data_IF_700431947727
#
_entry.id   IF_700431947727
#
_cell.length_a   1.000
_cell.length_b   1.000
_cell.length_c   1.000
_cell.angle_alpha   90.00
_cell.angle_beta   90.00
_cell.angle_gamma   90.00
#
_symmetry.space_group_name_H-M   'P 1'
#
loop_
_entity.id
_entity.type
_entity.pdbx_description
1 polymer ?
#
# COMPACT_ATOMS: atom_id res chain seq x y z
N UNK A 1 40.51 -46.19 43.54
CA UNK A 1 40.64 -46.48 41.98
C UNK A 1 39.15 -46.31 40.88
N UNK A 2 38.19 -46.13 41.38
CA UNK A 2 37.15 -46.39 40.26
C UNK A 2 36.54 -45.43 40.27
N UNK A 3 36.48 -44.13 41.51
CA UNK A 3 36.12 -42.97 41.38
C UNK A 3 36.96 -41.71 40.11
N UNK A 4 38.01 -41.99 40.11
CA UNK A 4 38.83 -41.25 39.11
C UNK A 4 38.64 -42.00 37.47
N UNK A 5 38.54 -43.58 37.91
CA UNK A 5 38.22 -43.66 36.15
C UNK A 5 36.88 -43.11 35.50
N UNK A 6 35.89 -43.11 36.70
CA UNK A 6 34.71 -42.65 36.53
C UNK A 6 34.57 -41.43 35.91
N UNK A 7 35.44 -40.40 36.39
CA UNK A 7 35.29 -39.10 36.37
C UNK A 7 35.81 -38.56 35.16
N UNK A 8 37.42 -39.61 34.58
CA UNK A 8 37.71 -39.47 33.29
C UNK A 8 36.98 -39.82 32.14
N UNK A 9 35.91 -40.47 32.16
CA UNK A 9 34.86 -41.16 31.63
C UNK A 9 33.92 -40.15 31.11
N UNK A 10 33.38 -39.15 32.25
CA UNK A 10 32.20 -38.00 31.99
C UNK A 10 33.13 -37.08 31.30
N UNK A 11 34.34 -36.70 31.41
CA UNK A 11 35.10 -35.83 31.21
C UNK A 11 35.39 -35.92 29.85
N UNK A 12 35.45 -37.24 29.30
CA UNK A 12 35.85 -37.16 27.70
C UNK A 12 34.21 -37.15 26.81
N UNK A 13 33.11 -38.04 27.88
CA UNK A 13 32.38 -37.55 26.79
C UNK A 13 31.54 -36.23 26.83
N UNK A 14 31.50 -34.99 28.04
CA UNK A 14 31.62 -33.70 27.49
C UNK A 14 32.18 -33.17 26.65
N UNK A 15 33.32 -33.72 26.83
CA UNK A 15 34.25 -32.94 25.69
C UNK A 15 34.28 -33.32 24.30
N UNK A 16 33.74 -34.46 24.40
CA UNK A 16 33.11 -35.13 22.76
C UNK A 16 31.46 -34.42 22.42
N UNK A 17 30.65 -34.67 23.19
CA UNK A 17 29.29 -33.88 23.27
C UNK A 17 29.99 -32.37 22.71
N UNK A 18 30.93 -31.21 23.34
CA UNK A 18 31.15 -30.12 22.84
C UNK A 18 31.42 -29.87 21.17
N UNK A 19 32.34 -30.99 20.96
CA UNK A 19 32.96 -31.05 19.36
C UNK A 19 31.53 -30.73 18.53
N UNK A 20 30.49 -31.95 19.07
CA UNK A 20 29.43 -32.19 17.84
C UNK A 20 29.19 -30.96 18.11
N UNK A 21 28.35 -29.76 18.66
CA UNK A 21 27.80 -28.68 18.39
C UNK A 21 28.62 -27.47 18.17
N UNK A 22 30.16 -27.99 17.58
CA UNK A 22 30.72 -26.91 17.20
C UNK A 22 30.61 -26.83 15.88
N UNK A 23 29.76 -27.81 15.30
CA UNK A 23 29.77 -28.46 13.75
C UNK A 23 28.56 -28.17 12.92
N UNK A 24 27.48 -26.95 13.94
CA UNK A 24 25.92 -27.09 12.87
C UNK A 24 25.49 -25.67 12.56
N UNK A 25 26.97 -24.47 11.94
CA UNK A 25 26.88 -23.69 11.14
C UNK A 25 26.44 -23.86 10.28
N UNK A 26 24.96 -24.41 9.48
CA UNK A 26 24.68 -24.52 8.20
C UNK A 26 24.68 -22.66 7.95
N UNK A 27 26.08 -22.73 7.03
CA UNK A 27 25.96 -21.17 6.05
C UNK A 27 25.06 -22.11 4.39
N UNK A 28 23.66 -21.24 4.98
CA UNK A 28 22.95 -21.54 4.22
C UNK A 28 23.24 -20.61 2.67
N UNK A 29 23.86 -21.12 1.97
CA UNK A 29 24.06 -20.08 0.83
C UNK A 29 22.63 -20.00 -0.18
N UNK A 30 22.85 -18.55 0.12
CA UNK A 30 21.24 -17.89 -0.51
C UNK A 30 21.51 -17.62 -2.12
N UNK A 31 22.23 -18.49 -3.05
CA UNK A 31 22.13 -18.60 -3.89
C UNK A 31 21.47 -19.47 -5.07
N UNK A 32 20.48 -19.40 -5.64
CA UNK A 32 19.71 -19.35 -7.17
C UNK A 32 18.58 -18.94 -7.07
N UNK A 33 17.50 -17.68 -6.58
CA UNK A 33 16.24 -17.02 -7.06
C UNK A 33 16.20 -15.68 -6.88
N UNK A 34 17.45 -14.86 -6.94
CA UNK A 34 17.23 -13.45 -6.97
C UNK A 34 17.87 -12.73 -8.51
N UNK A 35 18.10 -13.73 -9.37
CA UNK A 35 18.92 -12.84 -10.55
C UNK A 35 17.84 -12.10 -11.40
N UNK A 36 16.08 -12.37 -11.25
CA UNK A 36 15.42 -12.21 -12.17
C UNK A 36 14.90 -10.81 -11.54
N UNK A 37 14.73 -10.70 -9.89
CA UNK A 37 13.91 -9.06 -9.36
C UNK A 37 14.51 -8.22 -9.21
N UNK A 38 16.44 -8.70 -8.85
CA UNK A 38 17.21 -7.97 -8.65
C UNK A 38 17.99 -6.95 -10.07
N UNK A 39 17.92 -7.63 -11.59
CA UNK A 39 17.69 -6.99 -12.69
C UNK A 39 16.53 -6.27 -12.87
N UNK A 40 15.20 -6.32 -12.82
CA UNK A 40 14.50 -5.90 -13.00
C UNK A 40 14.39 -4.13 -11.94
N UNK A 41 14.88 -4.29 -10.75
CA UNK A 41 14.80 -2.66 -10.20
C UNK A 41 15.95 -2.30 -10.65
N UNK A 42 17.03 -2.85 -11.01
CA UNK A 42 17.85 -2.22 -10.78
C UNK A 42 17.98 -1.15 -12.17
N UNK A 43 17.34 -0.88 -12.76
CA UNK A 43 17.34 0.20 -14.08
C UNK A 43 17.04 1.66 -13.06
N UNK A 44 16.32 1.38 -12.24
CA UNK A 44 16.07 2.13 -11.29
C UNK A 44 16.84 2.97 -9.94
N UNK A 45 18.30 2.17 -10.41
CA UNK A 45 19.02 3.19 -9.80
C UNK A 45 20.34 4.05 -10.34
N UNK A 46 20.18 5.17 -10.66
CA UNK A 46 21.11 6.09 -10.72
C UNK A 46 21.98 6.44 -9.69
N UNK A 47 23.06 6.33 -10.42
CA UNK A 47 24.27 6.40 -9.22
C UNK A 47 24.95 5.54 -7.76
N UNK A 48 23.87 4.39 -8.06
CA UNK A 48 23.39 3.90 -6.92
C UNK A 48 22.51 4.42 -6.15
N UNK A 49 21.47 5.12 -6.41
CA UNK A 49 20.83 5.96 -5.94
C UNK A 49 19.08 5.20 -6.40
N UNK A 50 18.23 4.75 -5.67
CA UNK A 50 16.96 4.47 -6.00
C UNK A 50 16.28 5.96 -6.68
N UNK A 51 15.91 5.63 -8.10
CA UNK A 51 14.75 6.57 -8.26
C UNK A 51 13.33 6.37 -8.14
N UNK A 52 12.74 6.64 -6.98
CA UNK A 52 10.93 6.32 -6.58
C UNK A 52 10.34 7.47 -7.98
N UNK A 53 10.52 8.30 -8.82
CA UNK A 53 9.93 8.73 -9.34
C UNK A 53 10.11 7.70 -11.04
N UNK A 54 11.15 8.03 -11.43
CA UNK A 54 11.42 6.87 -12.79
C UNK A 54 10.56 5.45 -12.30
N UNK A 55 10.62 4.50 -11.01
CA UNK A 55 9.74 3.73 -11.02
C UNK A 55 8.24 3.76 -11.03
N UNK A 56 7.88 5.10 -10.44
CA UNK A 56 6.53 5.10 -10.67
C UNK A 56 5.88 5.28 -11.77
N UNK A 57 6.35 6.23 -12.44
CA UNK A 57 6.66 6.03 -14.16
C UNK A 57 6.26 4.94 -14.96
N UNK A 58 7.14 4.28 -14.67
CA UNK A 58 7.15 3.00 -15.24
C UNK A 58 6.32 1.92 -15.17
N UNK A 59 5.78 1.89 -13.84
CA UNK A 59 4.68 1.22 -13.79
C UNK A 59 3.51 1.39 -13.75
N UNK A 60 2.75 2.94 -13.40
CA UNK A 60 1.47 3.81 -13.56
C UNK A 60 0.84 3.08 -14.07
N UNK A 61 0.63 3.20 -15.97
CA UNK A 61 0.21 2.81 -16.91
C UNK A 61 -0.16 1.50 -16.77
N UNK A 62 1.06 0.32 -16.71
CA UNK A 62 1.38 -0.86 -17.41
C UNK A 62 0.61 -1.56 -16.23
N UNK A 63 0.80 -1.22 -14.40
CA UNK A 63 0.48 -2.00 -13.83
C UNK A 63 -0.56 -1.29 -12.83
N UNK A 64 -0.04 -0.32 -12.16
CA UNK A 64 -0.84 0.20 -11.01
C UNK A 64 -2.27 0.91 -11.57
N UNK A 65 -2.55 1.46 -12.82
CA UNK A 65 -3.73 1.87 -12.96
C UNK A 65 -4.62 0.53 -13.23
N UNK A 66 -4.42 -0.21 -14.16
CA UNK A 66 -4.70 -1.88 -14.70
C UNK A 66 -5.68 -2.26 -13.71
N UNK A 67 -4.42 -2.37 -12.22
CA UNK A 67 -4.69 -3.27 -11.03
C UNK A 67 -6.09 -2.72 -10.54
N UNK A 68 -6.03 -1.40 -10.09
CA UNK A 68 -7.20 -0.50 -9.57
C UNK A 68 -8.47 -0.58 -10.45
N UNK A 69 -8.29 -0.39 -11.63
CA UNK A 69 -9.41 -0.33 -12.97
C UNK A 69 -9.94 -2.38 -12.48
N UNK A 70 -9.60 -2.92 -12.45
CA UNK A 70 -9.64 -4.48 -12.52
C UNK A 70 -10.41 -5.03 -10.83
N UNK A 71 -9.44 -4.76 -9.67
CA UNK A 71 -9.98 -4.71 -8.75
C UNK A 71 -11.61 -3.77 -7.40
N UNK A 72 -11.27 -2.34 -8.51
CA UNK A 72 -12.08 -1.34 -8.02
C UNK A 72 -13.55 -1.67 -8.02
N UNK A 73 -14.16 -2.14 -6.36
CA UNK A 73 -15.75 -2.44 -6.21
C UNK A 73 -16.48 -0.94 -6.51
N UNK A 74 -17.75 -0.72 -6.45
CA UNK A 74 -18.32 -0.19 -6.90
C UNK A 74 -18.81 0.33 -5.09
N UNK A 75 -18.73 1.57 -5.33
CA UNK A 75 -18.58 2.33 -3.96
C UNK A 75 -20.13 1.67 -2.94
N UNK A 76 -21.27 2.25 -3.63
CA UNK A 76 -22.26 1.40 -3.01
C UNK A 76 -22.21 0.37 -2.43
N UNK A 77 -21.64 -1.20 -3.57
CA UNK A 77 -21.69 -2.45 -2.69
C UNK A 77 -20.59 -2.23 -1.55
N UNK A 78 -19.78 -1.70 -1.95
CA UNK A 78 -18.34 -1.76 -0.93
C UNK A 78 -19.21 -1.10 0.51
N UNK A 79 -19.42 -0.04 0.57
CA UNK A 79 -19.66 0.40 1.96
C UNK A 79 -21.07 0.22 2.44
N UNK A 80 -21.91 -0.70 1.76
CA UNK A 80 -22.87 -1.73 2.25
C UNK A 80 -22.69 -2.91 2.62
N UNK A 81 -21.62 -3.62 2.26
CA UNK A 81 -20.75 -4.70 2.79
C UNK A 81 -20.03 -4.52 4.02
N UNK A 82 -19.23 -3.20 3.98
CA UNK A 82 -18.74 -2.62 5.15
C UNK A 82 -19.69 -2.23 6.61
N UNK A 83 -20.88 -1.74 5.62
CA UNK A 83 -21.98 -1.48 6.86
C UNK A 83 -22.59 -2.80 7.69
N UNK A 84 -22.96 -3.99 6.83
CA UNK A 84 -23.64 -4.85 7.32
C UNK A 84 -22.67 -6.08 8.00
N UNK A 85 -21.55 -6.48 7.23
CA UNK A 85 -20.73 -7.39 8.11
C UNK A 85 -19.16 -7.04 7.20
N UNK A 86 -18.53 -6.00 7.83
CA UNK A 86 -16.72 -5.67 7.81
C UNK A 86 -16.11 -6.76 7.72
N UNK A 87 -16.39 -7.83 8.48
CA UNK A 87 -15.55 -8.90 8.26
C UNK A 87 -15.23 -9.89 6.61
N UNK A 88 -16.58 -10.16 6.56
CA UNK A 88 -16.32 -10.86 5.06
C UNK A 88 -16.62 -9.69 4.19
N UNK A 89 -16.82 -8.08 3.81
CA UNK A 89 -16.36 -7.36 3.36
C UNK A 89 -14.58 -7.17 3.00
N UNK A 90 -14.39 -7.21 4.43
CA UNK A 90 -12.59 -7.80 3.98
C UNK A 90 -11.92 -8.79 3.52
N UNK A 91 -12.33 -9.42 3.78
CA UNK A 91 -12.01 -11.17 3.40
C UNK A 91 -12.21 -10.76 1.72
N UNK A 92 -13.34 -10.40 1.20
CA UNK A 92 -13.38 -10.45 0.09
C UNK A 92 -12.95 -9.33 -1.21
N UNK A 93 -12.64 -8.16 -0.19
CA UNK A 93 -12.44 -6.93 -1.21
C UNK A 93 -11.07 -6.49 -0.52
N UNK A 94 -10.60 -5.88 0.67
CA UNK A 94 -9.48 -5.30 1.71
C UNK A 94 -8.16 -6.30 0.71
N UNK A 95 -7.34 -5.17 1.03
CA UNK A 95 -5.82 -5.77 0.71
C UNK A 95 -4.98 -4.84 2.03
N UNK A 96 -3.99 -5.64 2.25
CA UNK A 96 -3.45 -4.93 2.97
C UNK A 96 -2.05 -5.61 3.11
N UNK A 97 -0.91 -4.99 3.21
CA UNK A 97 0.95 -4.70 3.03
C UNK A 97 1.45 -5.96 3.76
N UNK A 98 0.69 -5.97 5.02
CA UNK A 98 0.88 -6.87 6.16
C UNK A 98 0.31 -7.08 7.59
N UNK A 99 -0.18 -7.78 7.95
CA UNK A 99 -0.67 -8.45 8.83
C UNK A 99 -0.86 -7.63 10.23
N UNK A 100 0.11 -6.00 10.27
CA UNK A 100 -0.18 -4.92 11.19
C UNK A 100 -0.67 -3.88 10.44
N UNK A 101 -0.79 -3.73 9.04
CA UNK A 101 -1.00 -2.65 8.46
C UNK A 101 -2.74 -2.49 8.58
N UNK A 102 -3.12 -1.38 8.19
CA UNK A 102 -4.56 -0.97 7.81
C UNK A 102 -5.07 -1.84 6.62
N UNK A 103 -6.21 -2.11 6.50
CA UNK A 103 -6.79 -2.48 4.93
C UNK A 103 -6.97 -1.33 3.82
N UNK A 104 -6.65 -1.76 3.00
CA UNK A 104 -6.90 -0.66 1.82
C UNK A 104 -7.68 -1.56 0.86
N UNK A 105 -8.64 -0.49 0.30
CA UNK A 105 -9.32 -1.00 -0.75
C UNK A 105 -9.48 -0.11 -1.90
N UNK A 106 -9.93 -0.84 -2.86
CA UNK A 106 -9.96 0.25 -4.26
C UNK A 106 -11.61 0.25 -5.05
N UNK A 107 -11.42 1.25 -5.12
CA UNK A 107 -13.30 1.77 -4.94
C UNK A 107 -13.25 2.84 -6.51
N UNK A 108 -14.62 2.59 -7.05
CA UNK A 108 -15.06 3.54 -8.17
C UNK A 108 -16.27 3.65 -8.11
N UNK A 109 -17.03 4.92 -8.22
CA UNK A 109 -18.11 5.11 -8.55
C UNK A 109 -18.26 6.57 -9.35
N UNK A 110 -19.92 6.77 -9.35
CA UNK A 110 -20.25 8.22 -9.45
C UNK A 110 -21.42 8.82 -8.33
N UNK A 111 -21.05 9.92 -8.00
CA UNK A 111 -21.33 11.01 -7.12
C UNK A 111 -21.84 12.54 -7.60
N UNK A 112 -22.48 12.93 -6.73
CA UNK A 112 -22.55 14.22 -6.85
C UNK A 112 -21.69 14.73 -5.35
N UNK A 113 -20.91 16.25 -5.94
CA UNK A 113 -20.38 17.09 -4.80
C UNK A 113 -21.21 17.53 -4.01
N UNK A 114 -21.06 17.11 -2.52
CA UNK A 114 -22.03 18.13 -1.67
C UNK A 114 -21.32 19.68 -1.14
N UNK A 115 -20.08 18.98 -0.74
CA UNK A 115 -19.14 20.00 -0.23
C UNK A 115 -17.61 20.02 -0.62
N UNK A 116 -16.98 21.23 -0.73
CA UNK A 116 -15.35 21.38 -1.31
C UNK A 116 -14.57 22.07 -0.56
N UNK A 117 -13.78 21.57 0.38
CA UNK A 117 -12.80 22.50 1.00
C UNK A 117 -11.58 22.64 0.20
N UNK A 118 -11.77 23.66 -0.41
CA UNK A 118 -10.69 24.08 -1.42
C UNK A 118 -9.66 25.18 -0.78
N UNK A 119 -9.83 25.47 0.25
CA UNK A 119 -8.89 26.81 1.25
C UNK A 119 -7.84 25.94 2.06
N UNK A 120 -7.64 24.69 2.00
CA UNK A 120 -6.51 23.99 2.79
C UNK A 120 -5.72 23.09 1.72
N UNK A 121 -4.51 23.47 2.38
CA UNK A 121 -3.70 22.53 1.45
C UNK A 121 -4.04 20.78 1.00
N UNK A 122 -4.43 20.37 2.20
CA UNK A 122 -4.90 19.00 1.82
C UNK A 122 -6.83 19.58 1.67
N UNK A 123 -7.18 19.78 0.19
CA UNK A 123 -8.34 19.93 -0.01
C UNK A 123 -9.02 18.59 -0.16
N UNK A 124 -10.28 18.74 0.02
CA UNK A 124 -10.90 17.99 -0.26
C UNK A 124 -12.76 17.80 -1.00
N UNK A 125 -13.23 17.03 -1.65
CA UNK A 125 -14.30 17.43 -1.94
C UNK A 125 -15.06 15.64 -1.04
N UNK A 126 -16.04 16.54 -0.58
CA UNK A 126 -17.30 15.59 0.06
C UNK A 126 -18.21 15.12 -1.03
N UNK A 127 -18.62 13.75 -1.16
CA UNK A 127 -19.71 13.39 -2.12
C UNK A 127 -21.12 12.55 -1.47
N UNK A 128 -21.83 12.74 -2.53
CA UNK A 128 -23.45 11.67 -1.59
C UNK A 128 -23.56 10.51 -1.71
N UNK A 129 -22.20 9.90 -1.01
CA UNK A 129 -22.44 8.84 -0.78
C UNK A 129 -22.16 8.15 0.42
N UNK A 130 -23.52 7.14 1.14
CA UNK A 130 -23.33 6.76 2.19
C UNK A 130 -21.76 5.67 2.66
N UNK A 131 -21.59 6.35 3.71
CA UNK A 131 -19.44 6.05 3.88
C UNK A 131 -20.14 5.03 5.14
N UNK A 132 -19.10 4.15 5.40
CA UNK A 132 -19.52 2.65 6.42
C UNK A 132 -19.83 3.60 7.87
N UNK A 133 -20.76 2.89 8.47
CA UNK A 133 -20.97 3.80 9.53
C UNK A 133 -21.99 5.17 9.62
N UNK A 134 -22.13 5.75 8.28
CA UNK A 134 -22.81 6.86 8.11
C UNK A 134 -21.44 8.03 8.38
N UNK A 135 -20.81 7.31 7.89
CA UNK A 135 -19.88 8.54 8.18
C UNK A 135 -19.14 9.43 6.77
N UNK A 136 -18.77 10.36 6.62
CA UNK A 136 -18.79 11.41 5.39
C UNK A 136 -17.61 10.71 4.62
N UNK A 137 -18.06 10.43 2.87
CA UNK A 137 -16.89 9.93 1.96
C UNK A 137 -16.30 11.12 1.54
N UNK A 138 -15.06 11.20 1.36
CA UNK A 138 -14.55 12.50 1.04
C UNK A 138 -13.32 12.23 -0.17
N UNK A 139 -13.18 12.79 -1.17
CA UNK A 139 -11.88 12.60 -2.14
C UNK A 139 -10.95 13.71 -2.21
N UNK A 140 -9.79 13.41 -1.98
CA UNK A 140 -8.38 14.04 -1.93
C UNK A 140 -8.43 14.96 -3.71
N UNK A 141 -8.16 16.73 -3.06
CA UNK A 141 -7.89 17.29 -4.44
C UNK A 141 -6.85 18.06 -4.04
N UNK A 142 -6.61 18.37 -2.98
CA UNK A 142 -5.53 19.18 -2.57
C UNK A 142 -4.48 19.07 -3.49
N UNK A 143 -3.43 19.89 -3.71
CA UNK A 143 -2.01 20.17 -3.89
C UNK A 143 -1.20 19.13 -2.76
N UNK A 144 -1.21 18.60 -1.24
CA UNK A 144 -0.61 17.54 -0.32
C UNK A 144 -1.91 16.53 -0.30
N UNK A 145 -1.56 15.39 -0.61
CA UNK A 145 -2.30 13.93 -0.63
C UNK A 145 -1.22 13.26 0.53
N UNK A 146 -2.82 12.88 1.18
CA UNK A 146 -2.22 12.16 2.63
C UNK A 146 -2.37 10.79 2.57
N UNK A 147 -1.20 9.85 3.39
CA UNK A 147 -1.63 8.58 2.94
C UNK A 147 -0.84 7.90 2.01
N UNK A 148 -1.19 6.56 1.92
CA UNK A 148 -0.31 5.34 0.97
C UNK A 148 -1.12 4.44 0.65
N UNK A 149 -2.44 4.78 0.58
CA UNK A 149 -3.24 4.35 -0.03
C UNK A 149 -3.14 3.36 -1.70
N UNK A 150 -2.84 4.17 -2.46
CA UNK A 150 -2.34 3.46 -3.66
C UNK A 150 -1.76 2.69 -3.77
N UNK A 151 -0.69 2.99 -2.97
CA UNK A 151 0.84 2.12 -2.73
C UNK A 151 0.75 0.79 -2.13
N UNK A 152 0.03 0.69 -0.88
CA UNK A 152 -0.41 -0.43 0.27
C UNK A 152 -1.41 -1.33 -0.94
N UNK A 153 -2.11 -0.94 -1.71
CA UNK A 153 -3.39 -1.56 -2.05
C UNK A 153 -2.82 -2.34 -3.33
N UNK A 154 -1.10 -2.03 -3.46
CA UNK A 154 -0.56 -2.88 -4.97
C UNK A 154 -0.01 -4.17 -4.11
N UNK A 155 -0.62 -5.16 -5.26
CA UNK A 155 0.45 -6.71 -4.31
C UNK A 155 1.68 -6.61 -4.78
N UNK A 156 2.28 -5.77 -5.64
CA UNK A 156 3.48 -5.84 -6.48
C UNK A 156 4.50 -5.07 -5.85
N UNK A 157 3.96 -4.38 -4.85
CA UNK A 157 5.22 -2.93 -3.79
C UNK A 157 5.32 -3.92 -2.72
N UNK A 158 6.58 -4.80 -2.42
CA UNK A 158 6.85 -5.09 -0.94
C UNK A 158 7.91 -4.22 -0.39
N UNK A 159 7.46 -4.10 0.30
CA UNK A 159 9.00 -3.60 1.79
C UNK A 159 10.25 -4.25 1.45
N UNK A 160 10.72 -5.74 1.26
CA UNK A 160 11.57 -6.13 0.73
C UNK A 160 12.45 -5.91 -0.63
N UNK A 161 11.50 -5.49 -1.20
CA UNK A 161 11.82 -5.03 -3.18
C UNK A 161 13.03 -3.64 -2.88
N UNK A 162 13.14 -2.88 -1.66
CA UNK A 162 14.01 -1.59 -1.80
C UNK A 162 14.94 -1.78 -0.59
N UNK A 163 15.77 -1.03 -0.74
CA UNK A 163 17.09 -1.13 0.54
C UNK A 163 17.09 -0.51 1.76
N UNK A 164 16.14 0.15 2.08
CA UNK A 164 15.42 0.62 3.43
C UNK A 164 14.21 1.62 3.43
N UNK A 165 13.60 1.67 4.62
CA UNK A 165 12.36 2.23 4.54
C UNK A 165 12.01 3.61 3.91
N UNK A 166 13.33 4.31 3.57
CA UNK A 166 12.88 5.70 2.94
C UNK A 166 12.75 5.22 1.29
N UNK A 167 13.19 4.41 0.81
CA UNK A 167 13.04 4.47 -0.67
C UNK A 167 11.62 3.81 -0.50
N UNK A 168 11.13 2.91 0.45
CA UNK A 168 9.69 2.14 0.33
C UNK A 168 8.66 3.55 0.57
N UNK A 169 8.97 4.55 1.49
CA UNK A 169 8.47 5.61 1.92
C UNK A 169 8.46 6.28 0.51
N UNK A 170 9.48 6.70 -0.34
CA UNK A 170 8.89 7.65 -1.51
C UNK A 170 8.56 6.71 -2.53
N UNK A 171 7.98 5.84 -2.49
CA UNK A 171 7.01 4.98 -3.79
C UNK A 171 5.80 5.90 -3.43
N UNK A 172 5.37 5.77 -2.59
CA UNK A 172 3.79 6.70 -2.25
C UNK A 172 3.57 8.00 -2.24
N UNK A 173 4.86 8.77 -1.92
CA UNK A 173 5.37 10.33 -2.29
C UNK A 173 5.41 10.37 -3.34
N UNK A 174 6.17 9.81 -4.27
CA UNK A 174 6.36 9.93 -5.42
C UNK A 174 4.08 9.46 -6.94
N UNK A 175 3.67 8.61 -6.07
CA UNK A 175 2.44 8.15 -6.52
C UNK A 175 1.88 9.07 -5.96
N UNK A 176 1.49 9.52 -5.28
CA UNK A 176 0.93 11.12 -4.84
C UNK A 176 1.12 12.49 -5.91
N UNK A 177 2.61 12.05 -5.90
CA UNK A 177 2.65 13.60 -6.96
C UNK A 177 2.51 13.50 -8.53
N UNK A 178 2.50 12.40 -9.35
CA UNK A 178 1.79 11.41 -10.22
C UNK A 178 0.59 11.89 -10.09
N UNK A 179 -0.20 11.48 -8.93
CA UNK A 179 -2.09 11.93 -9.67
C UNK A 179 -2.20 13.74 -8.87
N UNK A 180 -1.18 13.89 -8.16
CA UNK A 180 -1.33 15.61 -8.48
C UNK A 180 -1.13 16.45 -9.91
N UNK A 181 0.12 15.55 -10.55
CA UNK A 181 0.06 16.18 -11.63
C UNK A 181 -0.45 15.75 -12.95
N UNK A 182 -1.16 14.61 -12.84
CA UNK A 182 -1.53 13.90 -14.20
C UNK A 182 -3.56 14.22 -13.89
N UNK A 183 -3.63 13.64 -12.62
CA UNK A 183 -5.35 13.52 -12.42
C UNK A 183 -5.90 15.39 -11.94
N UNK A 184 -4.81 16.05 -11.30
CA UNK A 184 -5.69 16.70 -10.44
C UNK A 184 -4.81 18.04 -10.57
N UNK A 185 -4.52 17.73 -11.95
CA UNK A 185 -4.29 19.18 -12.54
C UNK A 185 -4.92 20.21 -13.31
N UNK A 186 -5.60 19.09 -13.87
CA UNK A 186 -6.66 19.95 -15.27
C UNK A 186 -8.08 20.60 -13.84
N UNK A 187 -8.44 19.88 -12.79
CA UNK A 187 -9.60 20.07 -11.93
C UNK A 187 -9.41 21.57 -11.93
N UNK A 188 -11.24 22.14 -11.88
CA UNK A 188 -11.21 23.84 -12.20
C UNK A 188 -11.85 23.59 -10.50
N UNK A 189 -11.36 24.23 -9.53
CA UNK A 189 -11.65 23.77 -8.14
C UNK A 189 -12.74 25.07 -7.61
N UNK A 190 -13.39 25.44 -8.40
CA UNK A 190 -13.99 26.83 -8.48
C UNK A 190 -15.38 26.42 -7.98
N UNK A 191 -15.81 25.24 -8.99
CA UNK A 191 -17.20 25.40 -9.03
C UNK A 191 -17.96 23.80 -8.71
N UNK A 192 -17.35 23.71 -7.78
CA UNK A 192 -17.55 21.96 -7.95
C UNK A 192 -18.74 21.78 -7.14
N UNK A 193 -19.24 22.34 -6.18
CA UNK A 193 -19.94 21.94 -5.61
C UNK A 193 -21.63 21.51 -6.56
N UNK A 194 -21.99 20.49 -6.58
CA UNK A 194 -23.46 20.37 -7.17
C UNK A 194 -23.02 19.50 -8.92
N UNK A 195 -21.71 19.42 -8.91
CA UNK A 195 -21.64 18.96 -10.12
C UNK A 195 -21.21 17.37 -9.86
N UNK A 196 -21.48 16.56 -10.93
CA UNK A 196 -21.30 15.38 -10.66
C UNK A 196 -19.71 15.07 -11.38
N UNK A 197 -19.49 13.59 -10.69
CA UNK A 197 -18.41 13.12 -10.93
C UNK A 197 -18.16 11.78 -10.92
N UNK A 198 -17.05 11.42 -11.61
CA UNK A 198 -16.64 9.62 -11.96
C UNK A 198 -15.08 9.58 -11.09
N UNK A 199 -15.54 8.60 -10.38
CA UNK A 199 -14.10 8.61 -9.71
C UNK A 199 -13.62 7.11 -9.80
N UNK A 200 -12.27 7.13 -9.44
CA UNK A 200 -11.43 5.35 -9.36
C UNK A 200 -10.27 5.94 -7.93
N UNK A 201 -9.81 5.21 -7.02
CA UNK A 201 -9.26 5.08 -6.44
C UNK A 201 -9.03 4.58 -5.42
N UNK A 202 -8.18 4.59 -4.41
CA UNK A 202 -7.94 4.00 -2.73
C UNK A 202 -8.34 4.49 -1.65
N UNK A 203 -8.90 3.62 -0.60
CA UNK A 203 -8.49 4.31 0.76
C UNK A 203 -7.80 3.58 1.84
N UNK A 204 -7.86 3.66 2.78
CA UNK A 204 -7.37 3.06 4.14
C UNK A 204 -8.37 3.25 4.90
N UNK A 205 -9.05 1.60 5.60
CA UNK A 205 -9.97 1.71 6.13
C UNK A 205 -9.73 1.61 7.74
N UNK A 206 -10.48 2.19 8.31
CA UNK A 206 -10.24 2.64 10.03
C UNK A 206 -11.82 2.30 10.54
N UNK A 207 -12.22 1.45 11.63
CA UNK A 207 -13.31 1.08 11.74
C UNK A 207 -13.87 2.44 12.76
N UNK A 208 -15.01 2.87 12.22
CA UNK A 208 -15.49 4.28 12.75
C UNK A 208 -15.02 5.66 12.33
N UNK A 209 -13.72 5.41 11.30
CA UNK A 209 -13.45 6.56 10.67
C UNK A 209 -14.17 7.21 9.24
N UNK A 210 -14.34 8.22 8.91
CA UNK A 210 -14.78 8.79 7.46
C UNK A 210 -13.61 8.10 6.67
N UNK A 211 -14.64 7.97 5.15
CA UNK A 211 -13.73 7.37 4.44
C UNK A 211 -12.67 8.98 3.34
N UNK A 212 -11.32 8.17 3.05
CA UNK A 212 -11.08 9.46 2.25
C UNK A 212 -9.81 8.40 1.12
N UNK A 213 -10.37 8.84 0.19
CA UNK A 213 -10.37 8.50 -1.53
C UNK A 213 -9.06 8.83 -1.89
N UNK A 214 -8.29 8.73 -2.13
CA UNK A 214 -6.95 9.24 -2.96
C UNK A 214 -7.55 8.32 -4.81
N UNK A 215 -7.68 9.67 -5.33
CA UNK A 215 -8.24 9.42 -6.65
C UNK A 215 -6.81 8.80 -7.54
N UNK A 216 -7.21 8.33 -8.85
CA UNK A 216 -6.40 7.53 -9.54
C UNK A 216 -6.95 8.24 -10.92
N UNK A 217 -8.23 8.51 -10.92
CA UNK A 217 -8.45 8.69 -12.15
C UNK A 217 -10.02 9.76 -11.24
N UNK A 218 -9.92 10.88 -11.77
CA UNK A 218 -11.33 11.81 -11.36
C UNK A 218 -12.08 12.78 -12.60
N UNK A 219 -12.68 12.67 -12.72
CA UNK A 219 -13.91 13.74 -14.02
C UNK A 219 -14.96 13.72 -13.57
N UNK A 220 -15.18 14.99 -14.04
CA UNK A 220 -15.84 16.27 -13.74
C UNK A 220 -16.98 15.78 -15.02
N UNK A 221 -18.38 15.87 -14.87
CA UNK A 221 -19.20 15.48 -15.66
C UNK A 221 -19.92 16.44 -16.52
N UNK A 222 -20.01 17.16 -17.53
CA UNK A 222 -20.81 18.13 -17.92
C UNK A 222 -22.36 17.59 -17.81
#
# INVERSE_FOLDING_TARGET
MVHKALSYIIHTFILMICLLIAGSCTVVRHDQQTESEEDELSIYFDNGEFDAKLYVESVWEEAVLPRIKEEAVEAEVLFESLNSDPSTAIEKYGYRIEVTAPYNFMVKGSAIITQANVKSAAATISIDANGPDGKPVEIQIGPVIKGTAVRDSMDFIHFEDFTNQLEFANISREMNNHIKATILASLKREELVGAKIRYLGAFQWVEGEGVLITPVDLVVEE
#
